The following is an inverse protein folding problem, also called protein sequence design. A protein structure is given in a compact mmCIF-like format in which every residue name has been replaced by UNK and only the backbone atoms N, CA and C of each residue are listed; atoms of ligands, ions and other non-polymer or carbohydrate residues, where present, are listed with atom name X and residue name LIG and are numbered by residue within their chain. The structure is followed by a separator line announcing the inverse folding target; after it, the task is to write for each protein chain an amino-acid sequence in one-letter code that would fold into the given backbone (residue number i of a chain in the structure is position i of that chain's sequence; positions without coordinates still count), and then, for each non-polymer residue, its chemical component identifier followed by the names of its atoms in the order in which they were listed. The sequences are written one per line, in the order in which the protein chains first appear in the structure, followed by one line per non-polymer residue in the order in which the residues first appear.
data_IF_640992342247
#
_entry.id   IF_640992342247
#
_cell.length_a   1.000
_cell.length_b   1.000
_cell.length_c   1.000
_cell.angle_alpha   90.00
_cell.angle_beta   90.00
_cell.angle_gamma   90.00
#
_symmetry.space_group_name_H-M   'P 1'
#
loop_
_entity.id
_entity.type
_entity.pdbx_description
1 polymer ?
#
# COMPACT_ATOMS: atom_id res chain seq x y z
N UNK A 1 -6.70 -1.42 -30.37
CA UNK A 1 -6.47 -2.15 -28.89
C UNK A 1 -6.44 -1.64 -27.71
N UNK A 2 -6.95 -1.99 -26.87
CA UNK A 2 -6.99 -1.78 -25.23
C UNK A 2 -6.08 -2.55 -24.57
N UNK A 3 -4.65 -3.06 -25.20
CA UNK A 3 -3.98 -3.76 -24.25
C UNK A 3 -3.13 -2.25 -23.72
N UNK A 4 -2.45 -1.94 -22.82
CA UNK A 4 -1.62 -1.03 -22.07
C UNK A 4 -0.45 -1.98 -21.54
N UNK A 5 1.15 -1.60 -21.88
CA UNK A 5 1.86 -1.65 -21.27
C UNK A 5 2.16 -2.16 -19.75
N UNK A 6 2.70 -3.01 -19.17
CA UNK A 6 2.20 -2.97 -17.75
C UNK A 6 4.02 -2.55 -17.15
N UNK A 7 5.08 -2.35 -18.34
CA UNK A 7 6.03 -1.76 -17.47
C UNK A 7 7.19 -2.47 -17.42
N UNK A 8 7.21 -3.93 -17.72
CA UNK A 8 7.81 -4.91 -17.86
C UNK A 8 8.40 -6.01 -19.15
N UNK A 9 9.87 -5.27 -19.27
CA UNK A 9 10.45 -5.52 -20.59
C UNK A 9 11.90 -6.87 -20.29
N UNK A 10 11.63 -7.39 -21.67
CA UNK A 10 12.78 -8.08 -21.56
C UNK A 10 13.70 -7.77 -22.85
N UNK A 11 15.38 -7.33 -22.59
CA UNK A 11 15.73 -6.67 -24.27
C UNK A 11 16.91 -7.43 -24.15
N UNK A 12 17.51 -7.49 -25.63
CA UNK A 12 18.80 -8.19 -25.87
C UNK A 12 20.15 -6.85 -25.30
N UNK A 13 20.72 -7.06 -24.65
CA UNK A 13 21.36 -6.08 -23.38
C UNK A 13 22.36 -5.09 -24.79
N UNK A 14 22.72 -5.78 -25.71
CA UNK A 14 23.28 -5.00 -26.79
C UNK A 14 22.55 -4.08 -27.66
N UNK A 15 21.22 -4.34 -27.71
CA UNK A 15 20.85 -3.51 -28.50
C UNK A 15 19.98 -2.59 -27.70
N UNK A 16 20.04 -3.01 -26.10
CA UNK A 16 19.52 -1.88 -25.70
C UNK A 16 19.99 -0.83 -25.38
N UNK A 17 21.68 -1.43 -24.53
CA UNK A 17 22.61 -0.80 -24.44
C UNK A 17 22.75 0.73 -25.25
N UNK A 18 22.74 0.12 -26.45
CA UNK A 18 22.84 1.53 -27.48
C UNK A 18 21.70 2.67 -27.61
N UNK A 19 20.38 2.28 -27.49
CA UNK A 19 19.34 2.95 -27.53
C UNK A 19 19.24 3.73 -26.05
N UNK A 20 19.83 3.29 -24.96
CA UNK A 20 20.22 4.11 -23.75
C UNK A 20 21.09 5.04 -24.00
N UNK A 21 22.71 4.53 -24.64
CA UNK A 21 23.27 5.65 -24.53
C UNK A 21 22.84 7.02 -25.71
N UNK A 22 22.16 6.43 -26.63
CA UNK A 22 21.50 7.48 -27.63
C UNK A 22 20.40 8.29 -27.12
N UNK A 23 19.78 7.77 -26.19
CA UNK A 23 18.31 8.77 -25.49
C UNK A 23 19.24 9.45 -24.49
N UNK A 24 20.11 8.98 -23.63
CA UNK A 24 20.98 9.92 -22.84
C UNK A 24 21.57 11.54 -23.65
N UNK A 25 21.70 11.17 -24.64
CA UNK A 25 22.63 12.25 -25.12
C UNK A 25 21.67 13.10 -26.03
N UNK A 26 20.18 12.17 -26.13
CA UNK A 26 19.20 13.38 -26.67
C UNK A 26 18.26 14.51 -25.82
N UNK A 27 19.16 15.97 -26.38
CA UNK A 27 18.21 17.12 -25.34
C UNK A 27 16.78 16.88 -25.30
N UNK A 28 16.02 16.37 -26.00
CA UNK A 28 14.74 16.47 -26.37
C UNK A 28 14.28 15.08 -25.56
N UNK A 29 14.71 14.38 -25.17
CA UNK A 29 14.32 12.60 -24.73
C UNK A 29 14.13 13.17 -23.14
N UNK A 30 12.69 12.60 -22.70
CA UNK A 30 12.20 12.46 -21.29
C UNK A 30 12.55 11.44 -20.85
N UNK A 31 14.09 10.58 -20.91
CA UNK A 31 14.74 9.27 -20.55
C UNK A 31 13.34 7.93 -20.29
N UNK A 32 12.81 7.93 -20.94
CA UNK A 32 11.06 7.04 -20.73
C UNK A 32 11.54 5.86 -21.71
N UNK A 33 11.27 4.70 -21.53
CA UNK A 33 10.75 3.55 -21.88
C UNK A 33 9.44 3.49 -22.47
N UNK A 34 8.83 4.29 -22.41
CA UNK A 34 7.31 4.21 -23.04
C UNK A 34 7.51 5.51 -24.17
N UNK A 35 7.74 6.63 -23.90
CA UNK A 35 7.44 7.60 -24.85
C UNK A 35 8.99 7.39 -25.70
N UNK A 36 10.34 7.61 -25.29
CA UNK A 36 11.55 7.33 -26.13
C UNK A 36 12.03 5.69 -26.72
N UNK A 37 12.33 5.00 -26.04
CA UNK A 37 12.74 4.12 -26.15
C UNK A 37 12.17 2.75 -26.91
N UNK A 38 11.41 2.38 -26.67
CA UNK A 38 10.37 1.44 -27.46
C UNK A 38 9.69 2.28 -28.71
N UNK A 39 9.43 3.57 -28.89
CA UNK A 39 9.09 4.14 -30.54
C UNK A 39 10.53 4.21 -30.97
N UNK A 40 11.38 4.72 -30.45
CA UNK A 40 12.76 4.61 -31.31
C UNK A 40 13.13 2.89 -31.63
N UNK A 41 12.61 1.98 -31.20
CA UNK A 41 12.80 0.22 -31.61
C UNK A 41 11.96 0.31 -32.71
N UNK A 42 10.95 0.51 -32.33
CA UNK A 42 9.52 0.80 -33.55
C UNK A 42 9.96 1.04 -34.61
N UNK A 43 10.47 2.38 -34.70
CA UNK A 43 11.05 3.37 -35.46
C UNK A 43 12.10 2.63 -36.54
N UNK A 44 13.21 2.26 -36.02
CA UNK A 44 14.47 1.43 -36.36
C UNK A 44 13.74 0.18 -37.20
N UNK A 45 12.87 -0.30 -37.14
CA UNK A 45 11.67 -1.74 -37.35
C UNK A 45 12.90 -3.22 -36.70
N UNK A 46 13.21 -3.07 -35.54
CA UNK A 46 13.70 -3.74 -34.03
C UNK A 46 12.52 -4.82 -34.21
N UNK A 47 12.87 -6.32 -34.07
CA UNK A 47 11.95 -7.15 -33.34
C UNK A 47 11.22 -6.82 -32.54
N UNK A 48 10.01 -6.31 -31.94
CA UNK A 48 9.31 -6.59 -31.14
C UNK A 48 8.05 -7.45 -31.07
N UNK A 49 8.18 -8.20 -29.61
CA UNK A 49 6.58 -8.52 -29.39
C UNK A 49 5.95 -8.45 -28.49
N UNK A 50 4.79 -8.18 -28.11
CA UNK A 50 4.06 -8.03 -27.11
C UNK A 50 3.63 -9.59 -26.65
N UNK A 51 3.82 -10.33 -25.02
CA UNK A 51 3.46 -10.71 -24.35
C UNK A 51 1.67 -10.43 -23.63
N UNK A 52 0.94 -11.40 -23.81
CA UNK A 52 0.21 -10.92 -23.16
C UNK A 52 -0.10 -11.60 -22.04
N UNK A 53 0.20 -11.37 -20.83
CA UNK A 53 -0.63 -11.95 -19.70
C UNK A 53 -1.84 -11.61 -19.11
N UNK A 54 -2.15 -12.71 -18.35
CA UNK A 54 -3.63 -12.75 -18.32
C UNK A 54 -3.84 -13.04 -16.50
N UNK A 55 -2.38 -12.93 -15.97
CA UNK A 55 -2.50 -12.56 -14.11
C UNK A 55 -2.69 -12.03 -14.01
N UNK A 56 -3.29 -11.72 -12.21
CA UNK A 56 -3.18 -10.60 -11.63
C UNK A 56 -1.95 -9.54 -11.75
N UNK A 57 -2.78 -8.11 -12.17
CA UNK A 57 -1.26 -6.75 -12.21
C UNK A 57 -2.23 -5.66 -11.85
N UNK A 58 -1.62 -4.94 -10.98
CA UNK A 58 -2.19 -3.77 -10.50
C UNK A 58 -0.85 -2.50 -10.72
N UNK A 59 -1.38 -1.52 -11.45
CA UNK A 59 -1.16 -0.19 -11.23
C UNK A 59 -0.93 0.07 -9.32
N UNK A 60 -0.06 0.48 -8.97
CA UNK A 60 -0.08 1.28 -7.39
C UNK A 60 0.43 2.19 -7.47
N UNK A 61 0.64 2.99 -8.47
CA UNK A 61 1.03 4.84 -8.37
C UNK A 61 0.36 5.55 -8.27
N UNK A 62 -0.79 5.67 -7.46
CA UNK A 62 -1.57 6.66 -6.81
C UNK A 62 -2.43 5.70 -5.43
N UNK A 63 -2.43 6.78 -4.04
CA UNK A 63 -2.52 6.38 -3.02
C UNK A 63 -3.94 5.53 -2.98
N UNK A 64 -4.87 5.93 -3.66
CA UNK A 64 -6.40 4.97 -3.79
C UNK A 64 -5.78 3.47 -4.82
N UNK A 65 -4.98 3.43 -5.41
CA UNK A 65 -4.57 2.11 -6.35
C UNK A 65 -3.81 1.14 -4.97
N UNK A 66 -2.99 2.21 -4.38
CA UNK A 66 -2.29 1.36 -3.37
C UNK A 66 -3.32 0.67 -2.20
N UNK A 67 -3.63 1.61 -1.80
CA UNK A 67 -4.61 0.97 -0.70
C UNK A 67 -5.84 -0.22 -1.04
N UNK A 68 -6.12 -0.06 -2.68
CA UNK A 68 -7.37 -1.39 -3.46
C UNK A 68 -6.09 -2.44 -3.20
N UNK A 69 -4.94 -2.39 -4.00
CA UNK A 69 -4.36 -3.26 -4.34
C UNK A 69 -3.89 -4.14 -2.78
N UNK A 70 -3.60 -3.67 -1.70
CA UNK A 70 -3.76 -4.31 -0.41
C UNK A 70 -4.90 -4.89 0.25
N UNK A 71 -6.34 -4.28 -0.20
CA UNK A 71 -7.62 -4.28 -0.10
C UNK A 71 -8.13 -5.90 -0.83
N UNK A 72 -7.55 -5.63 -1.89
CA UNK A 72 -8.24 -7.03 -3.02
C UNK A 72 -7.20 -8.46 -2.22
N UNK A 73 -6.02 -8.11 -1.68
CA UNK A 73 -5.15 -9.41 -1.12
C UNK A 73 -6.44 -9.63 -0.26
N UNK A 74 -7.41 -9.27 0.14
CA UNK A 74 -8.25 -10.03 1.48
C UNK A 74 -9.09 -10.65 0.88
N UNK A 75 -9.70 -10.55 -0.92
CA UNK A 75 -10.22 -11.12 -1.61
C UNK A 75 -9.73 -11.94 -2.77
N UNK A 76 -9.07 -12.80 -2.36
CA UNK A 76 -8.00 -13.67 -3.36
C UNK A 76 -8.93 -14.71 -4.54
N UNK A 77 -10.40 -14.93 -3.91
CA UNK A 77 -11.44 -15.22 -5.23
C UNK A 77 -11.45 -14.67 -6.04
N UNK A 78 -12.17 -13.21 -5.71
CA UNK A 78 -12.65 -12.31 -7.12
C UNK A 78 -11.06 -11.84 -7.59
N UNK A 79 -10.00 -11.07 -6.33
CA UNK A 79 -8.81 -10.48 -6.98
C UNK A 79 -7.82 -11.57 -8.15
N UNK A 80 -8.29 -12.60 -8.19
CA UNK A 80 -6.97 -13.81 -8.68
C UNK A 80 -5.72 -13.73 -7.84
N UNK A 81 -4.74 -12.65 -6.76
CA UNK A 81 -4.24 -12.73 -6.07
C UNK A 81 -4.19 -13.73 -5.27
N UNK A 82 -3.00 -14.70 -4.94
CA UNK A 82 -2.98 -15.40 -3.85
C UNK A 82 -1.48 -15.70 -3.50
N UNK A 83 -1.42 -14.82 -2.06
CA UNK A 83 0.09 -15.16 -1.55
C UNK A 83 0.30 -16.70 -0.62
N UNK A 84 -0.93 -17.27 -0.34
CA UNK A 84 -0.66 -18.59 0.12
C UNK A 84 -0.62 -19.45 -0.79
N UNK A 85 -0.18 -19.03 -2.10
CA UNK A 85 0.77 -20.00 -3.23
C UNK A 85 1.89 -20.85 -2.78
N UNK A 86 1.68 -21.64 -2.40
CA UNK A 86 2.35 -22.83 -1.91
C UNK A 86 3.74 -23.48 -3.23
N UNK A 87 3.34 -22.81 -4.90
CA UNK A 87 3.76 -23.54 -5.67
C UNK A 87 4.61 -22.00 -6.19
N UNK A 88 3.95 -20.84 -5.85
CA UNK A 88 4.62 -19.63 -6.28
C UNK A 88 4.99 -18.79 -4.73
N UNK A 89 5.76 -18.85 -4.20
CA UNK A 89 5.95 -18.47 -2.80
C UNK A 89 6.66 -17.06 -2.55
N UNK A 90 5.96 -16.13 -2.51
CA UNK A 90 6.36 -14.40 -2.54
C UNK A 90 7.55 -14.44 -1.60
N UNK A 91 8.23 -13.92 -1.23
CA UNK A 91 9.61 -14.25 -0.06
C UNK A 91 9.44 -12.40 0.10
N UNK A 92 9.66 -11.76 1.33
CA UNK A 92 9.63 -11.03 1.70
C UNK A 92 10.91 -10.74 2.82
N UNK A 93 11.37 -9.02 3.28
CA UNK A 93 12.02 -9.21 4.91
C UNK A 93 11.49 -9.92 6.25
N UNK A 94 11.53 -10.77 6.53
CA UNK A 94 11.80 -11.42 7.43
C UNK A 94 12.05 -10.59 8.75
N UNK A 95 11.23 -9.60 9.28
CA UNK A 95 11.19 -8.59 10.64
C UNK A 95 12.34 -9.19 12.07
N UNK A 96 11.82 -10.63 12.07
CA UNK A 96 12.37 -11.21 12.99
C UNK A 96 11.20 -11.11 14.74
N UNK A 97 9.88 -10.43 14.40
CA UNK A 97 8.71 -10.75 15.20
C UNK A 97 8.43 -12.07 15.53
N UNK A 98 8.38 -12.18 16.73
CA UNK A 98 7.54 -13.76 17.44
C UNK A 98 6.07 -13.50 16.68
N UNK A 99 5.04 -14.66 16.96
CA UNK A 99 3.77 -14.80 16.37
C UNK A 99 2.90 -13.94 16.92
N UNK A 100 1.77 -13.75 16.70
CA UNK A 100 0.99 -12.58 17.02
C UNK A 100 0.10 -12.84 17.92
N UNK A 101 -0.32 -12.38 18.60
CA UNK A 101 -1.52 -12.37 20.02
C UNK A 101 -2.34 -11.74 19.95
N UNK A 102 -3.84 -12.28 19.90
CA UNK A 102 -4.96 -11.68 19.99
C UNK A 102 -5.44 -11.91 21.21
N UNK A 103 -5.78 -10.50 22.42
CA UNK A 103 -6.26 -10.74 23.60
C UNK A 103 -7.70 -11.29 23.40
N UNK A 104 -8.24 -11.30 24.37
CA UNK A 104 -9.53 -11.77 25.02
C UNK A 104 -10.43 -11.10 24.81
N UNK A 105 -10.80 -9.56 24.51
CA UNK A 105 -11.29 -8.87 24.48
C UNK A 105 -10.97 -8.17 22.75
N UNK A 106 -10.37 -8.59 22.02
CA UNK A 106 -10.38 -8.43 20.43
C UNK A 106 -11.67 -9.06 19.83
N UNK A 107 -11.54 -8.36 18.58
CA UNK A 107 -12.41 -8.81 17.66
C UNK A 107 -11.98 -8.51 16.30
N UNK A 108 -11.53 -9.84 15.72
CA UNK A 108 -10.83 -9.88 14.51
C UNK A 108 -11.51 -10.26 13.55
N UNK A 109 -12.17 -9.41 12.07
CA UNK A 109 -12.80 -10.08 11.31
C UNK A 109 -12.01 -9.62 9.68
N UNK A 110 -11.78 -10.69 8.57
CA UNK A 110 -11.94 -10.20 7.35
C UNK A 110 -10.58 -9.24 7.05
N UNK A 111 -9.68 -10.34 7.93
CA UNK A 111 -8.20 -9.20 8.03
C UNK A 111 -7.08 -10.07 8.19
N UNK A 112 -5.93 -9.25 7.60
CA UNK A 112 -4.45 -10.18 7.54
C UNK A 112 -3.48 -9.42 8.61
N UNK A 113 -3.07 -10.29 9.85
CA UNK A 113 -2.48 -10.03 10.88
C UNK A 113 -0.75 -10.56 10.68
N UNK A 114 0.38 -9.86 10.10
CA UNK A 114 1.42 -10.70 10.18
C UNK A 114 1.87 -10.70 12.10
N UNK A 115 3.38 -11.34 11.58
CA UNK A 115 4.00 -11.76 12.65
C UNK A 115 4.20 -10.42 14.04
N UNK A 116 4.12 -10.83 15.24
CA UNK A 116 4.73 -9.41 16.06
C UNK A 116 3.59 -8.72 16.40
N UNK A 117 2.47 -8.91 15.34
CA UNK A 117 1.13 -8.01 15.99
C UNK A 117 0.43 -8.48 17.85
N UNK A 118 0.10 -7.67 18.17
CA UNK A 118 -1.05 -7.67 19.59
C UNK A 118 -1.82 -6.56 19.47
N UNK A 119 -3.09 -7.93 19.38
CA UNK A 119 -4.63 -7.51 19.23
C UNK A 119 -5.32 -7.08 20.17
N UNK A 120 -5.86 -6.21 21.19
CA UNK A 120 -6.80 -6.19 21.88
C UNK A 120 -7.83 -5.03 21.32
N UNK A 121 -7.91 -4.68 20.77
CA UNK A 121 -9.20 -3.90 20.00
C UNK A 121 -9.77 -4.67 18.89
N UNK A 122 -10.60 -3.69 18.30
CA UNK A 122 -11.12 -4.39 16.76
C UNK A 122 -10.53 -4.33 15.44
N UNK A 123 -10.44 -5.03 15.20
CA UNK A 123 -9.72 -4.70 13.52
C UNK A 123 -10.68 -5.85 12.04
N UNK A 124 -10.85 -4.85 11.64
CA UNK A 124 -12.13 -5.12 10.49
C UNK A 124 -11.77 -4.77 8.93
N UNK A 125 -11.62 -5.72 7.94
CA UNK A 125 -11.67 -5.72 6.68
C UNK A 125 -10.08 -4.81 6.96
N UNK A 126 -8.70 -5.25 7.55
CA UNK A 126 -7.97 -4.67 7.26
C UNK A 126 -6.05 -5.30 6.82
N UNK A 127 -5.26 -4.42 7.22
CA UNK A 127 -4.01 -5.13 6.85
C UNK A 127 -3.30 -4.82 7.86
N UNK A 128 -2.98 -5.83 8.62
CA UNK A 128 -1.85 -5.44 9.48
C UNK A 128 -0.44 -6.09 9.53
N UNK A 129 0.90 -4.91 9.11
CA UNK A 129 2.09 -5.46 9.16
C UNK A 129 2.56 -5.90 10.58
N UNK A 130 3.73 -6.41 10.18
CA UNK A 130 4.88 -6.69 11.38
C UNK A 130 4.60 -5.86 12.90
N UNK A 131 4.87 -6.09 14.03
CA UNK A 131 4.92 -5.68 15.53
C UNK A 131 4.33 -4.93 15.50
N UNK A 132 2.71 -4.64 14.97
CA UNK A 132 1.50 -4.01 15.25
C UNK A 132 0.86 -3.90 16.51
N UNK A 133 0.49 -2.44 16.85
CA UNK A 133 -0.16 -2.68 18.53
C UNK A 133 -1.72 -2.41 18.40
N UNK A 134 -2.37 -3.01 18.45
CA UNK A 134 -3.55 -2.33 18.80
C UNK A 134 -4.39 -2.40 20.52
N UNK A 135 -4.64 -1.45 20.82
CA UNK A 135 -4.52 -1.47 22.15
C UNK A 135 -6.35 -1.36 21.94
N UNK A 136 -6.84 -1.96 23.52
CA UNK A 136 -7.99 -2.20 23.82
C UNK A 136 -9.25 -1.27 23.58
N UNK A 137 -10.37 -0.80 22.93
CA UNK A 137 -11.18 -0.35 22.56
C UNK A 137 -10.61 0.63 21.79
N UNK A 138 -9.34 0.65 20.89
CA UNK A 138 -9.81 0.54 19.66
C UNK A 138 -10.10 -0.12 18.33
N UNK A 139 -10.25 0.57 17.59
CA UNK A 139 -10.91 0.12 16.00
C UNK A 139 -10.40 0.58 14.94
N UNK A 140 -10.13 -0.53 13.63
CA UNK A 140 -8.99 -0.20 12.73
C UNK A 140 -9.82 -1.03 11.65
N UNK A 141 -10.51 -0.28 10.72
CA UNK A 141 -11.75 -0.44 9.84
C UNK A 141 -10.82 -0.21 8.46
N UNK A 142 -11.13 -1.01 7.23
CA UNK A 142 -11.05 -1.05 6.05
C UNK A 142 -9.62 0.28 5.55
N UNK A 143 -8.69 -0.37 6.49
CA UNK A 143 -6.90 0.21 6.90
C UNK A 143 -6.09 -0.70 6.71
N UNK A 144 -4.71 -0.08 5.99
CA UNK A 144 -3.82 -0.53 5.61
C UNK A 144 -2.70 -0.31 6.75
N UNK A 145 -2.05 -0.79 7.92
CA UNK A 145 -1.24 -0.42 8.78
C UNK A 145 0.18 -1.21 8.86
N UNK A 146 1.25 -0.63 8.56
CA UNK A 146 2.49 -0.69 8.47
C UNK A 146 2.74 -0.86 9.61
N UNK A 147 4.07 -1.52 9.71
CA UNK A 147 4.93 -2.15 11.03
C UNK A 147 5.33 -1.27 12.03
N UNK A 148 5.37 -1.94 13.10
CA UNK A 148 5.92 -1.26 14.64
C UNK A 148 5.20 -0.28 14.86
N UNK A 149 4.07 -0.07 14.24
CA UNK A 149 3.05 1.36 14.12
C UNK A 149 1.79 0.54 15.71
N UNK A 150 1.46 1.94 16.50
CA UNK A 150 1.05 1.52 17.53
C UNK A 150 -0.24 2.65 17.58
N UNK A 151 -1.48 1.55 17.73
CA UNK A 151 -2.79 2.52 17.75
C UNK A 151 -3.43 2.50 19.04
N UNK A 152 -3.15 3.56 19.84
CA UNK A 152 -3.73 3.34 21.60
C UNK A 152 -5.10 3.34 21.67
N UNK A 153 -4.99 3.06 23.01
CA UNK A 153 -7.15 3.32 23.40
C UNK A 153 -7.58 4.17 22.77
N UNK A 154 -9.19 3.57 22.21
CA UNK A 154 -9.95 4.07 21.94
C UNK A 154 -10.11 4.96 20.49
N UNK A 155 -8.64 4.83 20.04
CA UNK A 155 -8.44 5.47 18.64
C UNK A 155 -9.33 4.88 17.72
N UNK A 156 -9.78 5.51 16.05
CA UNK A 156 -10.31 4.99 15.52
C UNK A 156 -9.31 5.30 14.20
N UNK A 157 -9.23 4.10 13.37
CA UNK A 157 -8.23 4.60 12.33
C UNK A 157 -9.23 3.54 10.98
N UNK A 158 -9.70 4.60 10.00
CA UNK A 158 -10.88 4.24 9.21
C UNK A 158 -10.48 4.49 7.55
N UNK A 159 -10.40 3.68 6.42
CA UNK A 159 -9.73 4.17 5.44
C UNK A 159 -8.85 4.55 5.32
N UNK A 160 -8.00 3.98 5.03
CA UNK A 160 -6.36 4.89 5.30
C UNK A 160 -5.27 3.87 5.09
N UNK A 161 -4.37 4.58 4.76
CA UNK A 161 -2.85 4.01 5.01
C UNK A 161 -1.71 4.81 5.99
N UNK A 162 -1.70 4.10 7.05
CA UNK A 162 -0.65 4.68 7.96
C UNK A 162 0.71 4.03 7.96
N UNK A 163 1.86 4.68 7.92
CA UNK A 163 3.15 4.43 7.35
C UNK A 163 3.44 3.66 9.06
N UNK A 164 4.92 2.88 8.77
CA UNK A 164 5.59 2.61 9.48
C UNK A 164 6.19 3.09 10.66
N UNK A 165 6.22 2.62 11.95
CA UNK A 165 6.68 3.34 12.83
C UNK A 165 5.86 4.37 13.43
N UNK A 166 5.15 4.92 13.53
CA UNK A 166 3.42 5.76 13.76
C UNK A 166 3.21 5.60 15.19
N UNK A 167 2.73 6.50 15.66
CA UNK A 167 1.98 6.37 17.40
C UNK A 167 0.90 6.93 17.14
N UNK A 168 -0.86 6.52 16.91
CA UNK A 168 -1.79 7.04 17.11
C UNK A 168 -2.47 6.78 18.54
N UNK A 169 -2.67 8.30 19.09
CA UNK A 169 -2.76 8.90 20.27
C UNK A 169 -4.26 8.11 20.92
N UNK A 170 -4.64 8.57 21.94
CA UNK A 170 -5.87 8.04 22.66
C UNK A 170 -6.82 8.64 21.67
N UNK A 171 -8.22 7.80 21.90
CA UNK A 171 -9.25 8.95 21.39
C UNK A 171 -8.95 9.59 20.26
N UNK A 172 -7.85 9.03 19.24
CA UNK A 172 -7.60 10.01 18.52
C UNK A 172 -8.47 9.04 16.59
N UNK A 173 -8.76 9.78 16.17
CA UNK A 173 -9.78 9.42 14.34
C UNK A 173 -8.90 10.14 13.17
N UNK A 174 -8.47 8.84 12.83
CA UNK A 174 -8.23 9.18 11.15
C UNK A 174 -9.18 8.53 9.96
N UNK A 175 -9.57 9.23 9.32
CA UNK A 175 -9.76 8.93 8.13
C UNK A 175 -11.53 9.25 8.31
N UNK A 176 -12.26 8.44 7.29
CA UNK A 176 -13.85 8.40 7.77
C UNK A 176 -13.95 7.26 6.53
N UNK A 177 -15.34 6.30 6.84
CA UNK A 177 -15.54 5.64 6.16
C UNK A 177 -16.05 6.33 4.53
N UNK A 178 -15.93 6.50 3.62
CA UNK A 178 -16.58 6.66 2.28
C UNK A 178 -17.64 5.99 2.34
N UNK A 179 -18.57 7.74 1.56
CA UNK A 179 -20.13 7.47 1.07
C UNK A 179 -20.27 6.13 -0.08
N UNK A 180 -21.13 5.75 -0.06
CA UNK A 180 -21.33 4.47 -1.60
C UNK A 180 -20.59 5.13 -2.91
N UNK A 181 -19.70 4.28 -3.31
CA UNK A 181 -18.95 4.79 -5.02
C UNK A 181 -17.72 6.36 -4.57
N UNK A 182 -17.04 5.99 -3.42
CA UNK A 182 -16.08 7.16 -3.32
C UNK A 182 -15.12 6.30 -2.86
N UNK A 183 -14.16 6.01 -3.89
CA UNK A 183 -13.06 5.22 -3.69
C UNK A 183 -11.87 5.72 -3.51
N UNK A 184 -11.67 7.53 -3.47
CA UNK A 184 -10.63 8.19 -3.56
C UNK A 184 -9.98 8.79 -2.00
N UNK A 185 -10.81 9.07 -1.01
CA UNK A 185 -11.03 9.37 -0.04
C UNK A 185 -10.20 9.10 1.59
N UNK A 186 -8.53 8.32 0.67
CA UNK A 186 -7.76 7.31 2.15
C UNK A 186 -6.98 8.15 2.44
N UNK A 187 -7.17 8.81 3.53
CA UNK A 187 -6.08 9.41 4.51
C UNK A 187 -4.59 8.66 4.61
N UNK A 188 -3.88 9.55 4.55
CA UNK A 188 -2.28 9.20 4.57
C UNK A 188 -1.17 9.75 5.86
N UNK A 189 -0.86 8.54 6.87
CA UNK A 189 0.33 8.93 8.05
C UNK A 189 1.61 8.76 7.57
N UNK A 190 2.66 9.51 6.92
CA UNK A 190 3.65 9.64 6.82
C UNK A 190 4.91 8.36 8.14
N UNK A 191 5.95 8.03 7.86
CA UNK A 191 6.64 7.35 8.80
C UNK A 191 6.66 8.04 9.98
N UNK A 192 7.12 7.13 10.91
CA UNK A 192 7.62 7.91 12.07
C UNK A 192 6.73 9.21 12.81
N UNK A 193 5.83 9.52 12.46
CA UNK A 193 4.72 10.23 12.71
C UNK A 193 3.96 10.21 13.79
N UNK A 194 3.94 11.04 15.15
CA UNK A 194 2.89 10.90 16.17
C UNK A 194 1.70 11.77 15.93
N UNK A 195 0.35 11.00 15.85
CA UNK A 195 -0.86 11.60 16.29
C UNK A 195 -1.49 11.89 17.52
N UNK A 196 -1.43 13.06 17.81
CA UNK A 196 -1.99 13.47 19.62
C UNK A 196 -3.28 13.01 19.91
N UNK A 197 -3.29 12.62 21.61
CA UNK A 197 -4.56 12.39 22.09
C UNK A 197 -5.63 13.15 21.11
N UNK A 198 -6.49 12.54 21.22
CA UNK A 198 -7.82 12.89 19.88
C UNK A 198 -7.96 13.94 18.96
N UNK A 199 -6.78 13.96 18.44
CA UNK A 199 -6.60 14.77 17.44
C UNK A 199 -7.37 13.81 16.12
N UNK A 200 -7.77 14.65 14.95
CA UNK A 200 -8.55 14.39 14.06
C UNK A 200 -8.29 14.55 12.93
N UNK A 201 -8.16 13.25 11.99
CA UNK A 201 -7.56 13.62 10.56
C UNK A 201 -8.43 13.36 9.57
N UNK A 202 -9.03 14.00 8.95
CA UNK A 202 -9.90 13.96 7.51
C UNK A 202 -9.93 12.64 7.30
N UNK A 203 -10.76 12.63 5.60
CA UNK A 203 -10.58 11.88 4.73
C UNK A 203 -9.57 12.81 3.58
N UNK A 204 -9.02 11.92 3.03
CA UNK A 204 -7.87 12.31 2.09
C UNK A 204 -6.44 13.47 2.78
N UNK A 205 -6.74 13.29 4.12
CA UNK A 205 -5.46 14.37 4.34
C UNK A 205 -4.20 13.69 4.58
N UNK A 206 -3.16 14.53 4.12
CA UNK A 206 -1.95 13.96 3.95
C UNK A 206 -0.77 14.36 5.04
N UNK A 207 -0.53 13.38 6.75
CA UNK A 207 0.20 14.31 7.26
C UNK A 207 1.50 13.61 7.01
N UNK A 208 2.29 14.35 7.11
CA UNK A 208 3.79 14.31 7.27
C UNK A 208 4.60 14.52 8.41
N UNK A 209 4.08 15.57 9.46
CA UNK A 209 4.67 15.86 10.47
C UNK A 209 3.48 15.06 11.96
N UNK A 210 4.38 15.64 13.01
CA UNK A 210 3.35 15.09 14.16
C UNK A 210 2.27 16.04 14.14
N UNK A 211 1.22 15.85 14.88
CA UNK A 211 -0.37 16.42 15.35
C UNK A 211 0.01 16.44 16.59
N UNK A 212 -0.34 17.69 16.82
CA UNK A 212 -0.87 17.93 18.22
C UNK A 212 -1.80 17.42 18.73
N UNK A 213 -2.30 17.52 20.48
CA UNK A 213 -3.26 16.83 20.90
C UNK A 213 -4.51 17.70 20.59
N UNK A 214 -5.56 17.13 20.14
CA UNK A 214 -6.90 17.77 20.01
C UNK A 214 -6.89 18.73 18.61
N UNK A 215 -6.11 18.25 17.96
CA UNK A 215 -5.29 19.32 16.64
C UNK A 215 -6.58 18.45 15.50
N UNK A 216 -6.85 19.49 14.70
CA UNK A 216 -7.83 19.42 13.57
C UNK A 216 -6.68 19.19 12.39
N UNK A 217 -7.41 18.10 11.26
CA UNK A 217 -6.46 18.17 9.83
C UNK A 217 -6.78 17.50 9.09
N UNK A 218 -7.45 17.99 7.91
CA UNK A 218 -7.82 17.98 6.67
C UNK A 218 -7.09 18.02 5.34
#
# INVERSE_FOLDING_TARGET
SNLASMGIYIFNWDILKKYLIEDENDPDSENDFGNNIIPNLLRDGRRMYAYHFNGYWKDVGTIPALWEANMEVLDPEHSGINLFDENWKIYSRNSGHTGHFIGNSAEVTDSMITDGCVVKGTVKHSILFGGVIVEEGAVVEDAVVMGDTVIKRGAKVTHCIVAEGVTVGCDAVIGEKPAEDVTGDVATIAPGVTIGDRAVIGPKAMVYNDVEEGQEQC
#
